data_IF_940406934029
#
_entry.id   IF_940406934029
#
_cell.length_a   1.000
_cell.length_b   1.000
_cell.length_c   1.000
_cell.angle_alpha   90.00
_cell.angle_beta   90.00
_cell.angle_gamma   90.00
#
_symmetry.space_group_name_H-M   'P 1'
#
loop_
_entity.id
_entity.type
_entity.pdbx_description
1 polymer ?
#
# COMPACT_ATOMS: atom_id res chain seq x y z
N UNK A 1 -5.10 27.28 14.47
CA UNK A 1 -4.95 26.55 13.51
C UNK A 1 -7.05 26.32 12.66
N UNK A 2 -6.58 26.82 11.79
CA UNK A 2 -8.26 27.13 11.08
C UNK A 2 -9.15 26.11 10.82
N UNK A 3 -10.66 25.57 10.86
CA UNK A 3 -11.34 24.74 10.44
C UNK A 3 -10.44 23.79 9.39
N UNK A 4 -10.44 24.66 8.20
CA UNK A 4 -9.90 23.86 6.86
C UNK A 4 -8.54 23.25 7.44
N UNK A 5 -7.45 23.45 7.93
CA UNK A 5 -6.55 22.83 8.27
C UNK A 5 -7.01 21.51 8.84
N UNK A 6 -7.47 22.45 10.51
CA UNK A 6 -7.87 20.66 10.63
C UNK A 6 -8.44 19.70 10.09
N UNK A 7 -9.57 19.88 9.07
CA UNK A 7 -10.00 19.19 8.17
C UNK A 7 -8.88 18.28 7.38
N UNK A 8 -7.76 19.38 6.53
CA UNK A 8 -6.43 18.78 6.12
C UNK A 8 -5.87 17.63 6.75
N UNK A 9 -6.03 17.69 8.01
CA UNK A 9 -4.93 16.96 8.69
C UNK A 9 -5.86 15.83 9.39
N UNK A 10 -6.94 15.77 9.57
CA UNK A 10 -8.13 15.28 10.08
C UNK A 10 -7.75 13.71 8.69
N UNK A 11 -7.68 14.12 7.27
CA UNK A 11 -8.08 13.39 6.34
C UNK A 11 -6.79 12.87 6.43
N UNK A 12 -5.61 13.37 6.13
CA UNK A 12 -4.50 12.81 6.16
C UNK A 12 -4.12 11.79 7.17
N UNK A 13 -4.48 11.68 8.19
CA UNK A 13 -4.89 10.76 9.53
C UNK A 13 -5.31 9.39 9.08
N UNK A 14 -6.58 9.87 8.13
CA UNK A 14 -7.45 8.34 7.84
C UNK A 14 -6.75 8.30 6.89
N UNK A 15 -5.70 8.74 5.51
CA UNK A 15 -5.08 7.99 4.75
C UNK A 15 -4.27 7.18 5.32
N UNK A 16 -3.24 7.76 5.91
CA UNK A 16 -1.97 7.52 7.04
C UNK A 16 -2.39 6.05 7.63
N UNK A 17 -3.34 5.81 7.72
CA UNK A 17 -4.07 4.64 8.91
C UNK A 17 -4.53 3.20 7.50
N UNK A 18 -5.40 3.85 6.60
CA UNK A 18 -6.03 2.75 5.45
C UNK A 18 -4.38 2.50 4.55
N UNK A 19 -3.41 3.04 4.60
CA UNK A 19 -2.37 2.33 4.06
C UNK A 19 -1.38 2.17 4.97
N UNK A 20 -1.87 2.10 6.49
CA UNK A 20 -0.89 1.30 7.25
C UNK A 20 -2.15 -0.21 7.35
N UNK A 21 -2.96 0.00 6.98
CA UNK A 21 -3.93 -1.04 7.00
C UNK A 21 -3.94 -1.92 5.68
N UNK A 22 -3.95 -1.64 4.40
CA UNK A 22 -4.01 -1.69 3.58
C UNK A 22 -2.87 -1.45 2.71
N UNK A 23 -1.80 -2.71 3.23
CA UNK A 23 -0.53 -3.04 1.97
C UNK A 23 -0.67 -3.19 0.84
N UNK A 24 0.48 -2.79 -0.03
CA UNK A 24 0.79 -3.36 -1.59
C UNK A 24 1.40 -4.90 -1.03
N UNK A 25 0.80 -5.74 -1.48
CA UNK A 25 1.77 -7.04 -1.88
C UNK A 25 1.83 -7.88 -3.30
N UNK A 26 3.21 -8.04 -3.32
CA UNK A 26 3.93 -9.07 -4.36
C UNK A 26 4.09 -10.34 -3.87
N UNK A 27 3.79 -11.02 -5.24
CA UNK A 27 3.70 -12.69 -4.81
C UNK A 27 5.15 -12.46 -6.09
N UNK A 28 5.62 -13.67 -5.29
CA UNK A 28 7.22 -14.31 -5.65
C UNK A 28 6.46 -15.86 -6.07
N UNK A 29 7.14 -16.57 -7.30
CA UNK A 29 7.49 -17.61 -7.37
C UNK A 29 9.29 -18.14 -7.62
N UNK A 30 9.59 -18.91 -6.93
CA UNK A 30 10.89 -19.02 -6.51
C UNK A 30 11.31 -20.36 -6.98
N UNK A 31 11.77 -20.71 -8.51
CA UNK A 31 12.47 -21.81 -8.81
C UNK A 31 13.53 -21.74 -9.36
N UNK A 32 14.36 -22.96 -9.00
CA UNK A 32 16.07 -22.98 -9.57
C UNK A 32 15.81 -22.26 -11.18
N UNK A 33 16.49 -21.21 -11.14
CA UNK A 33 16.68 -20.73 -12.42
C UNK A 33 15.67 -19.75 -12.94
N UNK A 34 14.65 -19.15 -12.19
CA UNK A 34 12.98 -18.38 -12.23
C UNK A 34 12.75 -17.71 -11.51
N UNK A 35 12.91 -16.65 -11.31
CA UNK A 35 11.77 -15.58 -10.43
C UNK A 35 10.91 -15.06 -10.83
N UNK A 36 9.58 -15.65 -11.00
CA UNK A 36 8.36 -15.10 -11.06
C UNK A 36 8.00 -13.93 -10.24
N UNK A 37 7.96 -12.26 -10.61
CA UNK A 37 6.61 -11.42 -9.81
C UNK A 37 5.18 -11.35 -10.35
N UNK A 38 4.46 -11.03 -9.75
CA UNK A 38 3.18 -10.24 -9.72
C UNK A 38 2.78 -9.70 -9.01
N UNK A 39 2.17 -8.65 -9.09
CA UNK A 39 1.57 -7.57 -8.19
C UNK A 39 0.64 -7.68 -7.68
N UNK A 40 -0.12 -8.13 -6.59
CA UNK A 40 -1.35 -8.67 -5.95
C UNK A 40 -2.73 -7.83 -5.75
N UNK A 41 -1.78 -6.31 -5.63
CA UNK A 41 -2.78 -5.11 -5.07
C UNK A 41 -3.02 -5.21 -3.59
N UNK A 42 -3.76 -4.50 -3.03
CA UNK A 42 -3.45 -3.59 -1.87
C UNK A 42 -4.40 -5.04 -0.79
N UNK A 43 -3.71 -5.64 0.06
CA UNK A 43 -4.24 -6.46 0.70
C UNK A 43 -4.54 -5.97 2.60
N UNK A 44 -5.17 -6.44 3.24
CA UNK A 44 -5.68 -5.89 4.91
C UNK A 44 -4.25 -6.72 5.56
N UNK A 45 -3.31 -5.68 6.04
CA UNK A 45 -1.92 -6.52 6.91
C UNK A 45 -2.43 -7.87 7.62
N UNK A 46 -3.37 -7.85 8.44
CA UNK A 46 -3.71 -9.38 9.13
C UNK A 46 -4.50 -10.50 8.03
N UNK A 47 -4.49 -10.42 7.03
CA UNK A 47 -5.31 -11.19 5.90
C UNK A 47 -4.13 -11.13 4.31
N UNK A 48 -3.41 -11.07 4.82
CA UNK A 48 -2.27 -11.47 3.48
C UNK A 48 -2.40 -12.69 2.54
N UNK A 49 -2.21 -12.05 1.30
CA UNK A 49 -2.76 -13.31 0.22
C UNK A 49 -2.36 -14.68 0.49
N UNK A 50 -3.21 -15.47 0.41
CA UNK A 50 -2.99 -16.74 0.53
C UNK A 50 -1.85 -17.69 -0.60
N UNK A 51 -1.17 -18.72 -0.39
CA UNK A 51 -0.70 -19.10 -1.98
C UNK A 51 -1.18 -19.20 -3.13
N UNK A 52 -2.51 -19.89 -2.88
CA UNK A 52 -3.37 -20.14 -4.23
C UNK A 52 -3.85 -18.74 -4.95
N UNK A 53 -3.71 -17.90 -4.37
CA UNK A 53 -3.66 -16.58 -4.74
C UNK A 53 -3.16 -15.83 -5.41
N UNK A 54 -1.66 -16.20 -4.75
CA UNK A 54 -0.53 -15.72 -5.78
C UNK A 54 0.04 -16.73 -6.69
N UNK A 55 -0.49 -18.10 -6.71
CA UNK A 55 -0.35 -18.69 -7.97
C UNK A 55 -1.10 -18.74 -9.05
N UNK A 56 -2.18 -18.26 -8.38
CA UNK A 56 -3.24 -18.07 -9.98
C UNK A 56 -2.37 -16.77 -10.45
N UNK A 57 -2.28 -15.75 -9.67
CA UNK A 57 -1.73 -14.25 -10.30
C UNK A 57 -0.43 -14.84 -11.25
N UNK A 58 0.58 -15.62 -10.58
CA UNK A 58 1.45 -15.55 -11.83
C UNK A 58 1.50 -16.73 -12.23
N UNK A 59 0.52 -17.82 -12.76
CA UNK A 59 0.16 -18.97 -13.63
C UNK A 59 -0.72 -18.87 -14.66
N UNK A 60 -1.82 -18.05 -14.08
CA UNK A 60 -3.08 -17.47 -14.81
C UNK A 60 -3.97 -18.92 -14.83
N UNK A 61 -4.01 -19.94 -13.86
CA UNK A 61 -4.46 -20.93 -13.75
C UNK A 61 -4.55 -21.53 -12.05
N UNK A 62 -5.75 -22.18 -11.56
CA UNK A 62 -6.32 -22.14 -10.34
C UNK A 62 -5.06 -23.98 -10.22
N UNK A 63 -4.58 -23.51 -9.17
CA UNK A 63 -3.32 -24.81 -8.76
C UNK A 63 -4.11 -25.40 -6.90
N UNK A 64 -5.35 -24.77 -6.94
CA UNK A 64 -5.75 -25.66 -5.49
C UNK A 64 -5.67 -26.73 -5.36
N UNK A 65 -5.63 -27.65 -6.03
CA UNK A 65 -4.78 -29.51 -6.11
C UNK A 65 -3.67 -29.86 -5.71
N UNK A 66 -2.38 -28.68 -6.42
CA UNK A 66 -1.55 -29.06 -6.01
C UNK A 66 -0.75 -29.22 -4.73
N UNK A 67 0.58 -29.77 -4.63
CA UNK A 67 1.02 -30.76 -3.06
C UNK A 67 1.14 -29.23 -2.45
N UNK A 68 1.32 -29.08 -1.24
CA UNK A 68 1.63 -27.96 0.03
C UNK A 68 3.16 -27.93 0.03
N UNK A 69 3.75 -28.74 -0.82
CA UNK A 69 5.52 -28.67 -1.10
C UNK A 69 5.56 -27.77 -2.33
N UNK A 70 4.48 -27.75 -3.79
CA UNK A 70 4.73 -26.94 -4.47
C UNK A 70 4.24 -25.72 -4.25
N UNK A 71 3.28 -25.21 -3.58
CA UNK A 71 2.42 -24.21 -2.81
C UNK A 71 3.43 -23.00 -2.24
N UNK A 72 4.36 -23.86 -1.36
CA UNK A 72 5.27 -23.76 -0.14
C UNK A 72 6.20 -22.55 -1.02
N UNK A 73 6.53 -22.88 -2.81
CA UNK A 73 7.35 -21.93 -3.35
C UNK A 73 6.66 -20.62 -3.96
N UNK A 74 5.20 -20.14 -3.65
CA UNK A 74 4.44 -19.03 -3.71
C UNK A 74 4.58 -18.52 -2.13
N UNK A 75 4.89 -17.00 -2.13
CA UNK A 75 5.40 -16.15 -1.84
C UNK A 75 4.78 -15.11 -1.32
N UNK A 76 3.78 -14.87 -0.61
CA UNK A 76 3.29 -13.16 -0.96
C UNK A 76 4.22 -12.69 0.07
N UNK A 77 4.74 -10.98 -0.29
CA UNK A 77 5.49 -10.15 0.54
C UNK A 77 4.97 -8.67 0.35
N UNK A 78 5.10 -8.13 1.70
CA UNK A 78 4.66 -6.44 1.51
C UNK A 78 5.47 -6.12 0.05
N UNK A 79 5.41 -4.75 -0.14
CA UNK A 79 6.08 -3.97 -1.40
C UNK A 79 6.39 -2.76 -0.55
N UNK A 80 7.03 -2.67 0.51
CA UNK A 80 7.45 -1.71 1.80
C UNK A 80 8.17 -0.25 0.79
N UNK A 81 8.49 -0.43 -0.24
CA UNK A 81 8.91 0.60 -0.93
C UNK A 81 7.86 1.79 -1.23
N UNK A 82 6.74 1.01 -1.86
CA UNK A 82 5.45 1.79 -2.10
C UNK A 82 4.86 2.63 -0.74
N UNK A 83 4.79 1.61 0.44
CA UNK A 83 4.52 1.99 1.39
C UNK A 83 4.89 3.35 1.71
N UNK A 84 6.45 3.28 1.91
CA UNK A 84 7.43 4.15 2.23
C UNK A 84 6.61 6.10 1.80
N UNK A 85 6.58 5.40 0.46
CA UNK A 85 6.40 6.28 -0.58
C UNK A 85 4.92 7.39 -0.70
N UNK A 86 3.78 6.30 -0.63
CA UNK A 86 3.01 6.57 -0.39
C UNK A 86 2.56 7.76 1.41
N UNK A 87 3.57 7.38 1.84
CA UNK A 87 3.28 7.87 3.12
C UNK A 87 4.12 9.02 2.98
N UNK A 88 4.97 9.30 2.92
CA UNK A 88 5.58 10.26 2.18
C UNK A 88 5.07 11.53 1.35
N UNK A 89 4.55 10.99 0.48
CA UNK A 89 3.52 11.83 -0.16
C UNK A 89 2.57 12.39 0.32
N UNK A 90 1.83 11.27 1.23
CA UNK A 90 0.99 12.31 1.88
C UNK A 90 1.24 13.32 3.24
N UNK A 91 2.16 12.82 3.59
CA UNK A 91 2.42 14.01 4.57
C UNK A 91 3.45 15.19 3.77
N UNK A 92 3.73 15.03 2.72
CA UNK A 92 4.39 16.19 1.72
C UNK A 92 3.17 17.05 1.27
N UNK A 93 2.04 16.18 0.89
CA UNK A 93 0.84 16.88 0.48
C UNK A 93 0.48 18.35 1.54
N UNK A 94 -0.13 17.14 2.22
CA UNK A 94 -0.90 17.90 3.57
C UNK A 94 -0.03 19.24 4.51
N UNK A 95 1.21 19.28 4.51
CA UNK A 95 2.06 19.94 4.67
C UNK A 95 1.52 21.33 3.70
N UNK A 96 2.01 20.96 2.17
CA UNK A 96 1.67 22.21 1.07
C UNK A 96 0.20 22.47 1.83
N UNK A 97 -0.79 21.88 2.01
CA UNK A 97 -1.72 22.26 1.81
C UNK A 97 -1.67 23.23 3.15
N UNK A 98 -1.32 22.78 4.35
CA UNK A 98 -1.95 23.77 5.74
C UNK A 98 -0.76 25.02 5.65
N UNK A 99 0.51 24.72 4.98
CA UNK A 99 1.51 26.36 4.21
C UNK A 99 0.34 26.96 3.64
N UNK A 100 -0.70 26.67 2.42
CA UNK A 100 -1.14 27.10 1.74
C UNK A 100 -2.14 28.42 2.21
N UNK A 101 -3.13 27.13 3.08
CA UNK A 101 -4.27 27.81 4.11
C UNK A 101 -3.67 28.88 4.95
N UNK A 102 -2.16 28.66 5.34
CA UNK A 102 -1.90 29.96 7.04
C UNK A 102 -1.46 31.34 5.87
N UNK A 103 -1.17 30.95 4.84
CA UNK A 103 -0.57 32.35 3.75
C UNK A 103 -1.68 33.04 3.27
N UNK A 104 -3.26 32.43 3.20
CA UNK A 104 -3.88 32.95 2.41
C UNK A 104 -4.83 33.55 3.98
N UNK A 105 -4.84 33.01 5.49
CA UNK A 105 -5.10 34.02 5.98
C UNK A 105 -4.65 35.13 6.08
N UNK A 106 -2.74 35.04 6.30
CA UNK A 106 -2.12 36.61 6.51
C UNK A 106 -2.48 37.32 5.28
N UNK A 107 -3.02 37.28 3.97
CA UNK A 107 -3.13 37.97 2.74
C UNK A 107 -4.31 38.64 2.97
N UNK A 108 -5.65 38.36 3.95
CA UNK A 108 -6.48 38.73 3.93
C UNK A 108 -7.46 39.67 5.32
N UNK A 109 -5.85 39.68 5.80
CA UNK A 109 -5.93 40.77 6.95
C UNK A 109 -5.38 42.32 6.96
N UNK A 110 -4.78 42.61 5.49
CA UNK A 110 -4.71 43.58 5.00
C UNK A 110 -5.91 44.27 3.69
#
# INVERSE_FOLDING_TARGET
MNRKQRIAIGTAIVLVALSGFFLPYEGEFRVKGDNLKAYLGYHFIFAPPKPEVVAHAILGRDISSASTVYLSRFRAHIIVSRVVVQMATIALITLGIVALLADKKEGTDK
#
